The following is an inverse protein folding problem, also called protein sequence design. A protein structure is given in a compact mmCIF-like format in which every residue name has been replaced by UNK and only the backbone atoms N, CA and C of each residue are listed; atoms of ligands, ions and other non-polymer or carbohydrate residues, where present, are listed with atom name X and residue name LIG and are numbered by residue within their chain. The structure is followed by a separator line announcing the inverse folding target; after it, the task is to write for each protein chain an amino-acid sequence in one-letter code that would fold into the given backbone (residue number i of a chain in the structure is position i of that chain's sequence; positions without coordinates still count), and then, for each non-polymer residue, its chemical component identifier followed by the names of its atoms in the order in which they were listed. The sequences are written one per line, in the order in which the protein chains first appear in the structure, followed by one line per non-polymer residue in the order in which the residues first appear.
data_IF_202607419103
#
_entry.id   IF_202607419103
#
_cell.length_a   1.000
_cell.length_b   1.000
_cell.length_c   1.000
_cell.angle_alpha   90.00
_cell.angle_beta   90.00
_cell.angle_gamma   90.00
#
_symmetry.space_group_name_H-M   'P 1'
#
loop_
_entity.id
_entity.type
_entity.pdbx_description
1 polymer ?
#
# COMPACT_ATOMS: atom_id res chain seq x y z
N UNK A 1 -8.63 10.04 -18.59
CA UNK A 1 -7.59 8.50 -18.64
C UNK A 1 -7.01 8.33 -17.48
N UNK A 2 -5.98 9.70 -17.88
CA UNK A 2 -4.59 10.01 -16.53
C UNK A 2 -5.17 10.03 -15.53
N UNK A 3 -6.08 9.97 -14.39
CA UNK A 3 -6.41 10.13 -13.06
C UNK A 3 -6.56 8.58 -12.81
N UNK A 4 -7.14 7.63 -13.53
CA UNK A 4 -7.36 6.30 -12.81
C UNK A 4 -6.08 5.39 -13.07
N UNK A 5 -5.28 5.83 -14.24
CA UNK A 5 -3.66 5.47 -14.18
C UNK A 5 -2.54 5.75 -12.79
N UNK A 6 -3.29 7.13 -12.65
CA UNK A 6 -2.54 7.80 -11.20
C UNK A 6 -2.84 6.92 -10.38
N UNK A 7 -4.05 6.75 -9.70
CA UNK A 7 -4.79 6.05 -8.53
C UNK A 7 -4.05 5.04 -8.59
N UNK A 8 -4.60 4.10 -9.82
CA UNK A 8 -4.14 2.67 -9.74
C UNK A 8 -2.04 2.59 -9.16
N UNK A 9 -1.44 3.84 -9.77
CA UNK A 9 -0.34 3.78 -9.53
C UNK A 9 0.05 4.26 -7.75
N UNK A 10 -0.82 4.75 -7.16
CA UNK A 10 -1.02 5.14 -5.93
C UNK A 10 -1.46 4.43 -5.29
N UNK A 11 -2.41 3.23 -5.88
CA UNK A 11 -2.77 1.87 -4.73
C UNK A 11 -1.68 0.77 -4.85
N UNK A 12 -1.00 0.75 -6.39
CA UNK A 12 0.42 -0.16 -6.31
C UNK A 12 1.20 0.05 -5.57
N UNK A 13 1.81 1.55 -5.04
CA UNK A 13 3.25 2.11 -4.77
C UNK A 13 2.35 1.45 -3.26
N UNK A 14 1.57 1.70 -2.92
CA UNK A 14 1.03 1.60 -1.45
C UNK A 14 0.94 -0.17 -1.02
N UNK A 15 0.30 -0.83 -2.30
CA UNK A 15 0.52 -2.38 -1.83
C UNK A 15 2.04 -2.61 -2.22
N UNK A 16 2.95 -2.32 -2.40
CA UNK A 16 4.41 -2.73 -2.75
C UNK A 16 4.98 -2.21 -1.00
N UNK A 17 4.56 -1.03 -0.28
CA UNK A 17 5.05 -0.63 0.74
C UNK A 17 4.96 -1.78 1.85
N UNK A 18 3.25 -2.14 1.37
CA UNK A 18 3.14 -3.05 2.34
C UNK A 18 3.31 -4.50 2.59
N UNK A 19 3.78 -5.37 0.85
CA UNK A 19 4.53 -6.39 1.19
C UNK A 19 5.72 -6.27 1.61
N UNK A 20 6.49 -5.10 1.02
CA UNK A 20 7.89 -5.02 2.04
C UNK A 20 7.83 -5.18 3.54
N UNK A 21 7.02 -4.40 3.89
CA UNK A 21 6.49 -4.47 5.42
C UNK A 21 6.10 -5.66 6.15
N UNK A 22 5.32 -6.58 5.60
CA UNK A 22 5.06 -8.07 5.85
C UNK A 22 6.07 -8.97 5.46
N UNK A 23 7.40 -9.28 4.69
CA UNK A 23 8.55 -9.42 4.20
C UNK A 23 9.82 -9.22 5.21
N UNK A 24 9.46 -7.90 5.80
CA UNK A 24 10.32 -7.87 6.79
C UNK A 24 9.90 -8.13 7.97
N UNK A 25 8.72 -8.26 8.32
CA UNK A 25 7.71 -8.61 9.68
C UNK A 25 8.17 -10.09 9.93
N UNK A 26 8.21 -11.04 8.57
CA UNK A 26 8.51 -12.34 8.31
C UNK A 26 9.80 -13.14 8.62
N UNK A 27 10.36 -12.23 8.27
CA UNK A 27 11.99 -12.35 8.07
C UNK A 27 12.99 -11.65 9.80
N UNK A 28 12.52 -10.60 10.30
CA UNK A 28 12.74 -10.44 11.63
C UNK A 28 13.96 -9.66 11.54
N UNK A 29 13.78 -8.88 10.30
CA UNK A 29 14.66 -7.50 9.72
C UNK A 29 13.49 -6.38 10.68
N UNK A 30 14.06 -5.60 11.55
CA UNK A 30 13.56 -4.54 12.50
C UNK A 30 13.44 -2.83 11.88
N UNK A 31 14.92 -2.95 10.95
CA UNK A 31 14.85 -2.05 10.53
C UNK A 31 14.26 -1.60 8.90
N UNK A 32 14.28 -2.59 8.45
CA UNK A 32 13.19 -2.49 7.01
C UNK A 32 11.80 -2.96 7.15
N UNK A 33 11.38 -3.02 8.82
CA UNK A 33 9.65 -3.04 8.84
C UNK A 33 9.48 -1.26 9.09
N UNK A 34 10.27 -1.29 10.20
CA UNK A 34 9.97 -0.05 10.32
C UNK A 34 10.23 1.24 9.11
N UNK A 35 11.12 0.97 8.30
CA UNK A 35 11.07 1.69 6.95
C UNK A 35 9.96 1.54 5.81
N UNK A 36 9.76 0.13 5.79
CA UNK A 36 8.20 0.02 4.50
C UNK A 36 6.92 0.39 5.75
N UNK A 37 6.97 0.52 6.78
CA UNK A 37 5.92 0.65 7.55
C UNK A 37 5.71 2.44 7.75
N UNK A 38 6.92 3.21 7.63
CA UNK A 38 6.74 4.52 7.70
C UNK A 38 6.50 5.22 5.84
N UNK A 39 6.92 4.60 5.19
CA UNK A 39 6.77 4.83 3.60
C UNK A 39 5.31 4.49 3.27
N UNK A 40 4.56 3.35 4.05
CA UNK A 40 2.86 2.78 3.75
C UNK A 40 2.45 3.90 4.87
N UNK A 41 2.74 4.21 5.86
CA UNK A 41 1.67 5.56 6.29
C UNK A 41 1.76 6.88 5.47
N UNK A 42 3.33 7.03 4.74
CA UNK A 42 3.50 8.32 4.42
C UNK A 42 1.99 7.93 2.87
N UNK A 43 2.19 6.95 2.39
CA UNK A 43 1.30 6.60 0.98
C UNK A 43 -0.04 7.20 1.26
N UNK A 44 -0.32 6.53 2.44
CA UNK A 44 -1.69 6.31 2.78
C UNK A 44 -2.25 8.13 3.27
N UNK A 45 -1.48 8.71 3.56
CA UNK A 45 -1.47 10.04 4.19
C UNK A 45 -1.54 10.89 2.90
N UNK A 46 -0.13 10.47 1.59
CA UNK A 46 -0.20 11.56 0.82
C UNK A 46 -1.34 11.10 -0.07
N UNK A 47 -2.09 9.82 -0.78
CA UNK A 47 -2.78 9.58 -1.35
C UNK A 47 -4.17 10.06 -1.06
N UNK A 48 -4.91 9.72 0.30
CA UNK A 48 -6.23 10.33 0.47
C UNK A 48 -5.91 11.96 0.54
N UNK A 49 -5.24 12.78 0.90
CA UNK A 49 -5.18 13.89 0.92
C UNK A 49 -5.09 14.51 -0.55
N UNK A 50 -4.73 13.83 -1.43
CA UNK A 50 -4.45 13.76 -3.28
C UNK A 50 -6.04 13.41 -3.85
N UNK A 51 -6.73 12.22 -3.02
CA UNK A 51 -7.89 11.92 -3.89
C UNK A 51 -9.03 12.31 -3.15
N UNK A 52 -9.07 12.86 -2.12
CA UNK A 52 -9.81 13.38 -1.10
C UNK A 52 -10.93 12.06 -0.55
N UNK A 53 -10.31 10.31 -0.56
CA UNK A 53 -10.88 9.37 -0.38
C UNK A 53 -10.31 9.11 0.91
N UNK A 54 -11.41 8.99 2.01
CA UNK A 54 -11.38 9.17 3.53
C UNK A 54 -10.35 7.95 3.38
N UNK A 55 -9.62 8.33 4.35
CA UNK A 55 -8.10 6.73 4.81
C UNK A 55 -8.74 5.27 5.11
N UNK A 56 -9.58 5.12 6.01
CA UNK A 56 -10.41 4.41 6.29
C UNK A 56 -10.59 3.35 4.79
N UNK A 57 -11.11 4.20 3.60
CA UNK A 57 -11.46 3.56 2.30
C UNK A 57 -10.74 3.38 1.38
N UNK A 58 -9.35 4.30 1.84
CA UNK A 58 -7.96 3.96 1.08
C UNK A 58 -7.60 3.07 1.65
N UNK A 59 -6.85 2.52 2.69
CA UNK A 59 -6.96 1.26 2.87
C UNK A 59 -7.55 0.08 2.72
N UNK A 60 -8.67 0.19 2.86
CA UNK A 60 -9.74 -0.71 2.02
C UNK A 60 -9.37 -1.59 0.73
N UNK A 61 -9.12 -0.27 0.06
CA UNK A 61 -8.65 -0.51 -1.54
C UNK A 61 -7.75 -1.17 -1.78
N UNK A 62 -6.71 -0.48 -0.37
CA UNK A 62 -4.78 -1.13 -0.53
C UNK A 62 -5.09 -2.83 -0.20
N UNK A 63 -6.21 -3.05 0.60
CA UNK A 63 -6.02 -4.22 1.40
C UNK A 63 -6.70 -5.13 0.49
N UNK A 64 -7.74 -5.59 -0.39
CA UNK A 64 -8.37 -5.85 -1.43
C UNK A 64 -7.55 -5.86 -2.58
N UNK A 65 -6.72 -5.01 -2.77
CA UNK A 65 -5.52 -5.13 -4.07
C UNK A 65 -4.48 -6.01 -3.45
N UNK A 66 -4.03 -6.30 -2.16
CA UNK A 66 -3.36 -7.02 -1.45
C UNK A 66 -3.71 -8.71 -2.08
N UNK A 67 -4.65 -8.47 -1.44
CA UNK A 67 -5.79 -10.00 -1.45
C UNK A 67 -5.85 -10.57 -2.85
N UNK A 68 -6.27 -9.53 -4.23
CA UNK A 68 -6.15 -10.02 -5.54
C UNK A 68 -4.99 -10.63 -5.75
N UNK A 69 -4.07 -9.88 -5.82
CA UNK A 69 -2.56 -10.15 -5.78
C UNK A 69 -1.98 -11.74 -5.48
N UNK A 70 -2.40 -11.70 -4.06
CA UNK A 70 -2.50 -12.86 -3.43
C UNK A 70 -2.60 -14.03 -3.62
N UNK A 71 -4.02 -13.87 -4.68
CA UNK A 71 -4.90 -14.94 -5.49
C UNK A 71 -4.56 -15.36 -6.98
N UNK A 72 -4.11 -14.42 -7.42
CA UNK A 72 -3.59 -14.33 -8.97
C UNK A 72 -1.97 -14.72 -8.78
N UNK A 73 -1.11 -15.07 -7.53
CA UNK A 73 0.23 -15.64 -7.92
C UNK A 73 0.03 -17.01 -6.93
N UNK A 74 -1.27 -17.45 -6.63
CA UNK A 74 -1.55 -19.12 -6.42
C UNK A 74 -1.33 -19.91 -7.86
#
# INVERSE_FOLDING_TARGET
MEWKEAFDAAVGKTVGAYEKMEEAFLSGSKEDFEHWHAEYCRYIDVFTEATGIPESQFIEIVDDAVLKKKEQNK
#
